data_IF_185303727053
#
_entry.id   IF_185303727053
#
_cell.length_a   1.000
_cell.length_b   1.000
_cell.length_c   1.000
_cell.angle_alpha   90.00
_cell.angle_beta   90.00
_cell.angle_gamma   90.00
#
_symmetry.space_group_name_H-M   'P 1'
#
loop_
_entity.id
_entity.type
_entity.pdbx_description
1 polymer ?
#
# COMPACT_ATOMS: atom_id res chain seq x y z
N UNK A 1 1.33 13.36 -31.17
CA UNK A 1 2.31 13.87 -30.50
C UNK A 1 2.18 14.70 -29.67
N UNK A 2 1.83 15.85 -30.28
CA UNK A 2 1.22 17.24 -29.35
C UNK A 2 0.64 16.86 -27.70
N UNK A 3 -0.53 15.73 -27.63
CA UNK A 3 -0.97 16.09 -26.31
C UNK A 3 -0.31 14.74 -25.56
N UNK A 4 0.47 14.42 -25.86
CA UNK A 4 1.13 13.27 -24.85
C UNK A 4 2.12 14.40 -23.62
N UNK A 5 1.88 15.30 -24.14
CA UNK A 5 3.03 16.35 -23.05
C UNK A 5 2.05 16.70 -22.15
N UNK A 6 1.10 17.50 -22.40
CA UNK A 6 -0.34 17.89 -21.98
C UNK A 6 -0.67 17.24 -20.41
N UNK A 7 -1.19 16.15 -21.24
CA UNK A 7 -1.57 15.16 -19.60
C UNK A 7 -0.08 14.72 -18.75
N UNK A 8 0.82 14.88 -19.32
CA UNK A 8 2.37 14.30 -18.11
C UNK A 8 2.10 15.65 -17.11
N UNK A 9 2.47 16.73 -17.69
CA UNK A 9 2.19 18.22 -17.28
C UNK A 9 0.88 18.44 -15.90
N UNK A 10 0.08 17.86 -16.46
CA UNK A 10 -1.30 17.47 -15.61
C UNK A 10 -1.40 16.40 -14.54
N UNK A 11 -0.63 15.47 -15.22
CA UNK A 11 -0.39 15.11 -13.72
C UNK A 11 0.55 15.19 -12.58
N UNK A 12 1.82 15.52 -13.46
CA UNK A 12 2.58 16.28 -12.24
C UNK A 12 1.91 17.31 -11.59
N UNK A 13 0.91 18.39 -11.76
CA UNK A 13 -0.06 19.73 -11.18
C UNK A 13 -0.78 19.08 -10.17
N UNK A 14 -1.18 18.07 -10.63
CA UNK A 14 -2.08 17.47 -9.33
C UNK A 14 -1.38 16.47 -8.33
N UNK A 15 -0.45 15.97 -8.76
CA UNK A 15 0.87 14.99 -7.85
C UNK A 15 1.54 15.91 -7.01
N UNK A 16 1.58 17.07 -7.33
CA UNK A 16 2.23 18.45 -6.54
C UNK A 16 1.41 18.72 -5.62
N UNK A 17 0.41 19.59 -5.94
CA UNK A 17 -0.96 19.81 -5.24
C UNK A 17 -1.43 18.92 -4.67
N UNK A 18 -1.20 17.53 -4.65
CA UNK A 18 -1.51 16.75 -3.39
C UNK A 18 -0.21 16.30 -2.66
N UNK A 19 0.67 16.46 -3.15
CA UNK A 19 1.96 16.61 -2.18
C UNK A 19 1.12 17.70 -0.97
N UNK A 20 1.49 18.49 -1.52
CA UNK A 20 0.98 20.23 -0.97
C UNK A 20 0.26 20.19 0.66
N UNK A 21 -0.97 19.26 0.04
CA UNK A 21 -2.23 19.11 0.70
C UNK A 21 -1.19 18.02 1.91
N UNK A 22 -1.04 16.93 1.95
CA UNK A 22 -0.39 16.11 2.63
C UNK A 22 1.17 16.90 3.59
N UNK A 23 1.88 18.14 3.16
CA UNK A 23 2.21 18.62 3.77
C UNK A 23 1.81 19.62 4.67
N UNK A 24 0.65 20.76 4.30
CA UNK A 24 -0.29 21.53 5.04
C UNK A 24 -0.64 20.84 6.26
N UNK A 25 -1.20 19.61 5.86
CA UNK A 25 -2.51 18.84 6.80
C UNK A 25 -2.30 18.93 8.26
N UNK A 26 -0.82 18.71 8.42
CA UNK A 26 -0.61 18.62 9.89
C UNK A 26 -0.23 19.78 11.04
N UNK A 27 -0.52 20.90 10.10
CA UNK A 27 -0.36 22.38 10.27
C UNK A 27 -1.16 22.82 11.08
N UNK A 28 -1.14 23.92 11.70
CA UNK A 28 -2.17 24.95 12.51
C UNK A 28 -2.82 25.55 11.58
N UNK A 29 -2.51 25.76 10.27
CA UNK A 29 -3.23 26.79 9.25
C UNK A 29 -4.38 25.75 8.85
N UNK A 30 -3.98 24.58 8.53
CA UNK A 30 -4.64 23.24 7.72
C UNK A 30 -6.10 23.28 8.97
N UNK A 31 -5.65 22.85 10.27
CA UNK A 31 -6.42 22.32 11.14
C UNK A 31 -7.44 23.72 11.29
N UNK A 32 -7.04 25.02 11.88
CA UNK A 32 -7.59 26.39 12.69
C UNK A 32 -8.26 27.13 11.62
N UNK A 33 -7.85 27.19 10.36
CA UNK A 33 -8.10 28.26 9.00
C UNK A 33 -8.52 27.45 7.86
N UNK A 34 -8.77 26.21 7.75
CA UNK A 34 -8.82 25.48 5.99
C UNK A 34 -9.70 24.58 7.13
N UNK A 35 -9.90 23.13 7.37
CA UNK A 35 -10.73 22.70 7.66
C UNK A 35 -12.23 23.41 8.21
N UNK A 36 -12.22 24.51 9.02
CA UNK A 36 -13.49 25.17 8.96
C UNK A 36 -14.24 25.67 8.08
N UNK A 37 -13.31 25.99 7.03
CA UNK A 37 -13.79 26.17 5.44
C UNK A 37 -14.03 25.72 4.54
N UNK A 38 -13.98 24.47 4.47
CA UNK A 38 -13.49 23.29 3.91
C UNK A 38 -14.78 22.13 4.07
N UNK A 39 -15.17 22.31 5.40
CA UNK A 39 -16.21 21.73 6.13
C UNK A 39 -17.50 22.35 5.51
N UNK A 40 -17.46 23.73 5.98
CA UNK A 40 -18.89 24.96 5.77
C UNK A 40 -19.28 24.62 3.79
N UNK A 41 -18.01 24.41 3.39
CA UNK A 41 -18.20 24.71 1.42
C UNK A 41 -18.49 22.83 1.30
N UNK A 42 -18.25 21.97 1.43
CA UNK A 42 -17.63 20.03 1.41
C UNK A 42 -18.86 19.44 2.14
N UNK A 43 -19.46 20.10 2.83
CA UNK A 43 -20.50 19.55 3.69
C UNK A 43 -21.75 19.29 2.45
N UNK A 44 -22.38 18.34 1.98
CA UNK A 44 -23.37 18.72 1.24
C UNK A 44 -24.69 17.24 1.84
N UNK A 45 -25.39 17.26 1.22
CA UNK A 45 -26.84 16.17 1.47
C UNK A 45 -25.93 15.01 1.33
N UNK A 46 -25.17 14.44 0.15
CA UNK A 46 -24.56 13.25 0.16
C UNK A 46 -23.50 12.59 0.78
N UNK A 47 -22.42 13.78 0.94
CA UNK A 47 -21.26 13.22 1.58
C UNK A 47 -20.63 13.81 2.88
N UNK A 48 -21.87 14.48 3.47
CA UNK A 48 -21.92 14.67 5.27
C UNK A 48 -20.57 15.46 5.23
N UNK A 49 -20.01 15.11 6.85
CA UNK A 49 -18.87 15.32 7.51
C UNK A 49 -17.67 14.36 6.71
N UNK A 50 -18.00 13.44 5.96
CA UNK A 50 -16.92 12.84 5.24
C UNK A 50 -16.32 13.56 3.64
N UNK A 51 -17.10 14.10 3.38
CA UNK A 51 -16.70 15.08 1.97
C UNK A 51 -15.36 15.85 1.56
N UNK A 52 -14.97 16.58 2.72
CA UNK A 52 -13.68 16.76 2.70
C UNK A 52 -12.66 15.87 2.64
N UNK A 53 -12.78 14.88 3.33
CA UNK A 53 -12.05 13.55 3.14
C UNK A 53 -11.83 12.71 1.76
N UNK A 54 -12.56 12.36 1.05
CA UNK A 54 -13.49 11.99 0.08
C UNK A 54 -12.74 13.01 -1.25
N UNK A 55 -12.78 14.01 -1.23
CA UNK A 55 -12.48 15.11 -2.24
C UNK A 55 -10.90 15.28 -2.50
N UNK A 56 -10.29 15.60 -1.01
CA UNK A 56 -8.85 16.00 -1.09
C UNK A 56 -7.77 14.66 -0.91
N UNK A 57 -8.48 13.53 -0.57
CA UNK A 57 -8.04 12.29 -0.25
C UNK A 57 -7.79 11.27 -1.24
N UNK A 58 -9.12 10.65 -1.58
CA UNK A 58 -9.19 9.75 -2.48
C UNK A 58 -9.54 9.90 -4.19
N UNK A 59 -10.08 11.48 -4.35
CA UNK A 59 -10.42 11.70 -5.74
C UNK A 59 -9.36 11.37 -6.61
N UNK A 60 -8.75 12.62 -6.14
CA UNK A 60 -7.01 12.73 -7.00
C UNK A 60 -6.44 11.38 -7.41
N UNK A 61 -6.42 10.32 -6.03
CA UNK A 61 -5.64 9.16 -6.77
C UNK A 61 -7.03 8.22 -7.51
N UNK A 62 -8.35 8.43 -7.36
CA UNK A 62 -8.96 8.03 -8.46
C UNK A 62 -9.08 8.46 -9.59
N UNK A 63 -8.97 10.08 -9.66
CA UNK A 63 -8.73 10.39 -11.16
C UNK A 63 -7.55 10.04 -11.85
N UNK A 64 -6.40 10.05 -10.93
CA UNK A 64 -5.25 9.43 -11.56
C UNK A 64 -5.37 8.13 -12.40
N UNK A 65 -6.31 7.29 -10.94
CA UNK A 65 -6.22 5.36 -11.77
C UNK A 65 -6.94 5.52 -13.18
N UNK A 66 -8.08 6.22 -13.16
CA UNK A 66 -8.99 6.26 -14.17
C UNK A 66 -8.45 6.69 -15.65
N UNK A 67 -7.59 8.17 -15.16
CA UNK A 67 -6.96 8.53 -16.42
C UNK A 67 -5.50 7.40 -17.24
N UNK A 68 -5.05 6.85 -15.92
CA UNK A 68 -3.87 6.00 -16.74
C UNK A 68 -4.79 4.80 -17.14
N UNK A 69 -5.45 4.09 -16.54
CA UNK A 69 -6.47 3.43 -17.38
C UNK A 69 -7.12 3.17 -19.02
N UNK A 70 -7.75 4.82 -18.62
CA UNK A 70 -7.89 5.25 -20.43
C UNK A 70 -7.09 5.54 -21.20
N UNK A 71 -5.46 5.87 -20.59
CA UNK A 71 -4.26 6.06 -21.66
C UNK A 71 -4.12 4.74 -21.98
N UNK A 72 -4.04 3.45 -21.33
CA UNK A 72 -4.05 2.41 -21.09
C UNK A 72 -4.92 1.38 -22.72
N UNK A 73 -6.42 1.92 -22.55
CA UNK A 73 -6.93 1.35 -23.16
C UNK A 73 -6.88 2.06 -24.78
N UNK A 74 -6.83 3.43 -24.75
CA UNK A 74 -6.64 4.11 -26.05
C UNK A 74 -5.60 3.62 -26.69
N UNK A 75 -4.22 3.31 -25.87
CA UNK A 75 -2.54 2.92 -26.83
C UNK A 75 -2.89 1.25 -27.06
N UNK A 76 -3.96 0.69 -26.14
CA UNK A 76 -3.80 -0.96 -26.60
C UNK A 76 -4.83 -0.73 -28.09
N UNK A 77 -5.60 0.47 -28.53
CA UNK A 77 -5.95 -0.14 -30.12
C UNK A 77 -5.42 0.80 -30.94
N UNK A 78 -4.03 1.37 -30.39
CA UNK A 78 -3.03 1.81 -31.31
C UNK A 78 -2.05 1.02 -31.61
N UNK A 79 -2.08 0.06 -30.28
CA UNK A 79 -0.60 -1.00 -30.96
C UNK A 79 -0.90 -1.93 -31.72
N UNK A 80 -2.07 -2.71 -31.83
CA UNK A 80 -2.87 -3.60 -32.95
C UNK A 80 -2.60 -2.70 -34.35
N UNK A 81 -1.66 -1.19 -34.63
CA UNK A 81 -1.90 -0.78 -35.75
C UNK A 81 -0.13 -0.54 -36.22
N UNK A 82 0.55 -0.86 -35.32
CA UNK A 82 1.40 -0.22 -35.19
C UNK A 82 2.88 -0.71 -35.07
N UNK A 83 2.46 -2.66 -35.11
CA UNK A 83 3.56 -3.61 -35.20
C UNK A 83 4.50 -3.45 -35.88
N UNK A 84 4.08 -2.78 -37.16
CA UNK A 84 5.15 -2.56 -38.34
C UNK A 84 6.12 -1.41 -37.96
N UNK A 85 6.25 -0.57 -37.03
CA UNK A 85 7.06 0.94 -37.01
C UNK A 85 7.81 1.45 -35.85
N UNK A 86 8.90 0.99 -35.55
CA UNK A 86 9.83 1.47 -34.21
C UNK A 86 10.32 0.66 -33.23
N UNK A 87 11.06 -0.83 -33.99
CA UNK A 87 12.18 -0.86 -32.85
C UNK A 87 12.77 0.34 -32.82
N UNK A 88 13.61 0.70 -31.95
CA UNK A 88 14.40 2.09 -31.70
C UNK A 88 13.78 3.27 -31.15
N UNK A 89 14.52 3.50 -29.94
CA UNK A 89 14.25 5.18 -29.46
C UNK A 89 13.13 5.08 -28.10
N UNK A 90 14.47 5.57 -26.54
CA UNK A 90 15.50 6.60 -26.91
C UNK A 90 16.05 6.11 -25.43
N UNK A 91 17.70 6.25 -25.16
CA UNK A 91 18.17 6.42 -24.22
C UNK A 91 18.42 7.68 -23.62
N UNK A 92 17.82 8.02 -22.54
CA UNK A 92 18.04 9.77 -22.54
C UNK A 92 17.84 9.48 -20.98
N UNK A 93 17.46 8.57 -19.71
CA UNK A 93 17.67 7.85 -18.46
C UNK A 93 18.98 6.86 -17.82
N UNK A 94 19.73 6.72 -18.81
CA UNK A 94 21.23 5.87 -18.32
C UNK A 94 21.91 6.01 -17.21
N UNK A 95 21.46 7.68 -17.22
CA UNK A 95 22.39 8.44 -15.97
C UNK A 95 21.79 8.23 -14.35
N UNK A 96 19.93 8.63 -14.55
CA UNK A 96 19.86 8.26 -13.22
C UNK A 96 18.69 6.82 -12.97
N UNK A 97 19.77 5.68 -13.30
CA UNK A 97 19.14 4.08 -13.61
C UNK A 97 20.83 3.67 -12.92
N UNK A 98 21.73 4.75 -12.67
CA UNK A 98 23.28 3.77 -11.67
C UNK A 98 22.62 3.06 -10.35
N UNK A 99 22.69 1.95 -10.07
CA UNK A 99 22.74 1.36 -8.83
C UNK A 99 23.37 1.69 -7.57
N UNK A 100 23.01 2.50 -6.41
CA UNK A 100 23.52 3.10 -5.36
C UNK A 100 24.02 1.95 -4.44
N UNK A 101 23.50 1.05 -3.93
CA UNK A 101 23.16 0.53 -2.92
C UNK A 101 23.17 -0.86 -3.38
N UNK A 102 23.39 -1.68 -2.59
CA UNK A 102 23.33 -3.37 -2.66
C UNK A 102 22.65 -3.50 -1.39
N UNK A 103 21.46 -3.51 -0.68
CA UNK A 103 21.27 -3.81 0.74
C UNK A 103 20.00 -5.02 0.61
N UNK A 104 20.89 -5.66 1.57
CA UNK A 104 19.44 -7.04 1.74
C UNK A 104 18.54 -6.52 3.03
N UNK A 105 17.61 -6.97 3.38
CA UNK A 105 16.69 -7.58 1.92
C UNK A 105 16.16 -6.94 0.88
N UNK A 106 16.23 -5.30 0.59
CA UNK A 106 15.50 -4.40 -0.37
C UNK A 106 15.98 -4.97 -2.02
N UNK A 107 16.92 -5.61 -1.91
CA UNK A 107 17.92 -5.70 -3.07
C UNK A 107 18.41 -4.73 -4.09
N UNK A 108 18.72 -4.74 -5.22
CA UNK A 108 19.63 -3.66 -5.29
C UNK A 108 18.52 -2.07 -5.34
N UNK A 109 19.34 -1.48 -5.46
CA UNK A 109 18.58 -0.08 -4.93
C UNK A 109 19.28 0.91 -5.81
N UNK A 110 18.09 1.89 -6.54
CA UNK A 110 19.07 2.70 -7.36
C UNK A 110 18.79 4.43 -6.37
N UNK A 111 20.04 5.18 -6.55
CA UNK A 111 19.72 6.45 -6.07
C UNK A 111 18.50 7.26 -5.86
N UNK A 112 17.52 7.64 -7.23
CA UNK A 112 16.56 8.11 -7.43
C UNK A 112 15.56 7.55 -6.30
N UNK A 113 15.49 6.14 -6.37
CA UNK A 113 14.34 5.43 -5.41
C UNK A 113 14.80 5.28 -4.08
N UNK A 114 16.29 5.86 -3.58
CA UNK A 114 16.59 5.84 -2.40
C UNK A 114 16.21 7.76 -1.86
N UNK A 115 16.39 8.52 -2.56
CA UNK A 115 16.13 10.18 -2.50
C UNK A 115 14.70 9.81 -2.37
N UNK A 116 14.01 9.62 -3.25
CA UNK A 116 12.29 9.27 -2.72
C UNK A 116 11.97 8.75 -1.69
N UNK A 117 12.54 7.51 -1.22
CA UNK A 117 12.54 7.29 0.23
C UNK A 117 12.61 8.26 1.26
N UNK A 118 13.72 8.80 1.21
CA UNK A 118 14.42 9.71 2.00
C UNK A 118 13.40 11.00 2.08
N UNK A 119 13.02 11.40 1.04
CA UNK A 119 12.38 12.51 1.13
C UNK A 119 10.66 12.32 1.50
N UNK A 120 9.77 10.61 1.38
CA UNK A 120 8.91 10.34 2.36
C UNK A 120 9.20 9.65 3.47
N UNK A 121 9.97 9.18 3.81
CA UNK A 121 10.36 9.31 5.83
C UNK A 121 10.80 11.24 5.94
N UNK A 122 11.05 11.70 5.74
CA UNK A 122 10.90 13.37 5.66
C UNK A 122 9.33 13.74 5.85
N UNK A 123 8.92 13.36 5.20
CA UNK A 123 7.42 13.83 5.22
C UNK A 123 6.83 13.15 6.18
N UNK A 124 7.05 11.73 6.50
CA UNK A 124 6.28 11.33 7.73
C UNK A 124 7.02 11.51 9.50
N UNK A 125 8.21 12.26 9.20
CA UNK A 125 8.77 12.60 10.85
C UNK A 125 7.93 14.18 10.44
N UNK A 126 8.25 15.00 9.47
CA UNK A 126 7.31 16.39 9.36
C UNK A 126 6.37 16.70 9.67
N UNK A 127 5.21 15.65 9.63
CA UNK A 127 4.11 14.85 9.86
C UNK A 127 3.70 14.73 11.46
N UNK A 128 4.51 14.12 11.62
CA UNK A 128 4.66 13.56 13.26
C UNK A 128 4.93 14.62 13.97
N UNK A 129 5.75 15.46 13.67
CA UNK A 129 6.46 16.76 14.36
C UNK A 129 5.09 17.86 14.93
N UNK A 130 4.43 17.75 13.37
CA UNK A 130 3.98 19.44 13.63
C UNK A 130 2.37 19.08 14.14
N UNK A 131 1.69 17.44 13.71
CA UNK A 131 1.08 16.82 14.41
C UNK A 131 1.17 16.97 16.15
N UNK A 132 2.32 15.90 16.50
CA UNK A 132 2.44 16.56 18.38
C UNK A 132 2.52 18.05 18.82
N UNK A 133 3.22 18.82 17.71
CA UNK A 133 3.35 20.29 18.72
C UNK A 133 1.93 20.79 18.69
N UNK A 134 1.43 20.64 17.49
CA UNK A 134 -0.31 21.14 17.57
C UNK A 134 -1.40 20.29 18.62
N UNK A 135 -1.08 19.32 18.74
CA UNK A 135 -1.74 18.33 19.80
C UNK A 135 -1.45 18.95 21.20
N UNK A 136 -0.01 18.51 21.58
CA UNK A 136 0.45 18.91 22.94
C UNK A 136 0.09 20.92 23.22
N UNK A 137 -0.34 21.59 22.16
CA UNK A 137 -0.46 22.85 22.48
C UNK A 137 -2.44 22.59 23.16
N UNK A 138 -3.00 21.64 22.72
CA UNK A 138 -4.15 21.98 22.83
C UNK A 138 -4.48 20.34 23.76
N UNK A 139 -3.91 19.80 24.64
CA UNK A 139 -4.44 18.20 25.16
C UNK A 139 -5.80 18.42 25.52
N UNK A 140 -6.54 17.27 24.89
CA UNK A 140 -7.87 17.24 25.70
C UNK A 140 -7.57 15.74 26.58
N UNK A 141 -8.04 16.35 27.56
CA UNK A 141 -8.42 15.07 29.02
C UNK A 141 -9.54 14.68 28.89
N UNK A 142 -9.75 13.29 28.82
CA UNK A 142 -10.91 13.02 28.58
C UNK A 142 -11.73 12.62 30.38
N UNK A 143 -10.95 12.67 31.41
CA UNK A 143 -11.56 12.65 32.90
C UNK A 143 -10.67 13.40 33.65
N UNK A 144 -11.59 14.06 34.86
CA UNK A 144 -10.90 15.29 35.39
C UNK A 144 -9.53 14.92 35.94
N UNK A 145 -9.27 13.24 36.34
CA UNK A 145 -8.36 12.40 36.89
C UNK A 145 -7.28 12.36 36.12
N UNK A 146 -7.06 12.40 34.78
CA UNK A 146 -6.34 12.22 33.80
C UNK A 146 -4.98 12.88 34.08
N UNK A 147 -3.91 12.00 33.92
CA UNK A 147 -2.11 12.97 34.26
C UNK A 147 -1.80 13.39 32.82
N UNK A 148 -0.88 14.36 32.81
CA UNK A 148 -0.91 14.77 31.47
C UNK A 148 0.15 13.98 30.71
N UNK A 149 0.74 12.97 31.58
CA UNK A 149 1.54 11.89 30.29
C UNK A 149 1.19 11.45 30.09
N UNK A 150 -0.07 10.63 30.42
CA UNK A 150 -1.16 9.50 30.12
C UNK A 150 -1.66 10.49 28.75
N UNK A 151 -2.51 11.37 28.91
CA UNK A 151 -2.70 12.60 27.65
C UNK A 151 -2.42 12.56 26.56
N UNK A 152 -0.55 12.88 26.86
CA UNK A 152 0.52 12.71 26.17
C UNK A 152 0.66 11.43 24.77
N UNK A 153 0.43 10.60 26.00
CA UNK A 153 0.81 9.15 25.32
C UNK A 153 0.10 8.83 24.70
N UNK A 154 -1.57 9.02 24.74
CA UNK A 154 -2.63 8.57 24.28
C UNK A 154 -2.21 9.69 22.66
N UNK A 155 -2.18 10.95 22.99
CA UNK A 155 -1.94 11.80 21.78
C UNK A 155 -0.60 10.97 20.54
N UNK A 156 0.22 10.88 21.12
CA UNK A 156 1.34 9.97 20.35
C UNK A 156 0.77 8.69 19.82
N UNK A 157 -0.04 8.01 20.58
CA UNK A 157 -0.77 6.68 19.40
C UNK A 157 -1.77 7.26 18.73
N UNK A 158 -2.60 7.95 19.24
CA UNK A 158 -3.43 8.67 17.67
C UNK A 158 -2.47 9.19 16.72
N UNK A 159 -1.94 10.06 16.80
CA UNK A 159 -0.94 10.32 15.50
C UNK A 159 -0.54 9.24 14.71
N UNK A 160 0.28 8.25 15.42
CA UNK A 160 0.75 7.08 15.13
C UNK A 160 0.16 6.46 13.53
N UNK A 161 -1.74 6.52 13.90
CA UNK A 161 -2.70 6.11 12.88
C UNK A 161 -2.75 7.17 11.54
N UNK A 162 -2.43 8.29 12.04
CA UNK A 162 -2.93 9.51 11.26
C UNK A 162 -1.68 9.44 10.15
N UNK A 163 -0.39 8.87 10.67
CA UNK A 163 0.42 8.85 9.66
C UNK A 163 0.54 7.03 8.81
N UNK A 164 0.28 6.41 9.94
CA UNK A 164 -0.38 4.81 8.92
C UNK A 164 -1.11 5.54 7.51
N UNK A 165 -2.06 6.40 7.86
CA UNK A 165 -3.32 6.70 7.23
C UNK A 165 -2.64 7.24 6.11
N UNK A 166 -1.27 7.99 6.07
CA UNK A 166 -0.69 8.84 5.05
C UNK A 166 0.20 7.41 4.11
N UNK A 167 0.48 6.55 4.27
CA UNK A 167 1.29 5.54 4.33
C UNK A 167 0.64 4.96 3.75
N UNK A 168 -1.12 4.66 3.53
CA UNK A 168 -1.93 4.21 2.99
C UNK A 168 -2.90 4.50 1.93
N UNK A 169 -2.69 5.81 1.79
CA UNK A 169 -3.19 6.68 0.78
C UNK A 169 -2.06 6.72 -0.60
N UNK A 170 -0.59 6.12 0.19
CA UNK A 170 0.50 6.38 -0.75
C UNK A 170 1.19 5.21 -1.56
N UNK A 171 0.38 3.76 -0.68
CA UNK A 171 0.27 2.67 -1.29
C UNK A 171 -0.72 2.56 -2.51
N UNK A 172 -2.17 3.35 -2.18
CA UNK A 172 -2.89 3.09 -3.15
C UNK A 172 -2.60 4.23 -4.47
N UNK A 173 -1.75 4.88 -4.92
CA UNK A 173 -1.24 5.42 -6.05
C UNK A 173 -1.17 4.26 -6.88
N UNK A 174 -1.55 4.60 -8.41
CA UNK A 174 -1.90 3.29 -9.09
C UNK A 174 -0.68 3.16 -9.89
N UNK A 175 -0.08 2.05 -9.04
CA UNK A 175 1.64 1.63 -9.80
C UNK A 175 1.38 0.34 -10.69
N UNK A 176 0.35 0.28 -11.49
CA UNK A 176 0.70 -0.80 -12.39
C UNK A 176 1.71 -1.24 -13.42
N UNK A 177 2.10 -2.22 -14.03
CA UNK A 177 3.31 -2.47 -14.58
C UNK A 177 2.80 -2.10 -15.83
N UNK A 178 1.53 -1.90 -16.35
CA UNK A 178 1.44 -0.61 -17.70
C UNK A 178 1.18 0.58 -17.58
N UNK A 179 1.42 0.77 -16.62
CA UNK A 179 1.42 2.64 -16.23
C UNK A 179 2.26 3.18 -16.94
N UNK A 180 1.30 3.87 -17.77
CA UNK A 180 2.07 5.11 -18.63
C UNK A 180 2.53 6.55 -17.67
N UNK A 181 2.46 6.14 -16.79
CA UNK A 181 3.30 7.01 -15.59
C UNK A 181 4.61 6.76 -15.25
N UNK A 182 4.28 5.58 -14.88
CA UNK A 182 6.09 4.98 -14.48
C UNK A 182 7.20 5.10 -15.54
N UNK A 183 7.26 4.69 -16.80
CA UNK A 183 7.99 5.27 -17.68
C UNK A 183 8.42 6.84 -17.74
N UNK A 184 8.18 7.37 -17.56
CA UNK A 184 8.01 8.82 -17.36
C UNK A 184 9.03 9.50 -16.22
N UNK A 185 9.07 8.73 -15.24
CA UNK A 185 10.47 8.90 -13.81
C UNK A 185 11.24 8.38 -14.06
N UNK A 186 11.05 7.48 -15.25
CA UNK A 186 12.25 6.43 -14.72
C UNK A 186 12.34 5.36 -14.68
N UNK A 187 11.12 4.96 -13.36
CA UNK A 187 10.99 4.08 -12.43
C UNK A 187 10.83 2.42 -13.12
N UNK A 188 11.32 2.04 -12.83
CA UNK A 188 10.41 0.24 -13.16
C UNK A 188 9.35 -0.01 -12.52
N UNK A 189 8.60 -1.11 -13.26
CA UNK A 189 7.68 -1.86 -12.80
C UNK A 189 8.24 -2.70 -11.12
N UNK A 190 10.04 -2.96 -11.37
CA UNK A 190 10.39 -3.67 -10.30
C UNK A 190 10.40 -2.85 -8.88
N UNK A 191 11.25 -1.65 -9.32
CA UNK A 191 10.66 -0.42 -8.34
C UNK A 191 9.40 -0.25 -7.54
N UNK A 192 8.46 -0.12 -8.32
CA UNK A 192 7.14 -0.04 -7.78
C UNK A 192 6.94 -1.44 -6.76
N UNK A 193 7.48 -2.37 -7.12
CA UNK A 193 6.90 -3.19 -6.16
C UNK A 193 7.24 -3.45 -4.48
N UNK A 194 9.11 -3.17 -5.17
CA UNK A 194 9.44 -2.97 -3.77
C UNK A 194 9.50 -1.57 -3.13
N UNK A 195 8.56 -0.50 -3.65
CA UNK A 195 8.58 0.40 -2.99
C UNK A 195 6.60 0.06 -2.28
N UNK A 196 6.09 -0.85 -2.53
CA UNK A 196 4.89 -1.38 -2.21
C UNK A 196 4.83 -2.29 -1.17
N UNK A 197 5.92 -3.33 -1.49
CA UNK A 197 6.32 -3.80 0.07
C UNK A 197 7.00 -2.82 1.20
N UNK A 198 8.00 -2.60 0.98
CA UNK A 198 8.50 -1.31 1.97
C UNK A 198 7.75 -0.61 2.36
N UNK A 199 6.60 0.28 1.66
CA UNK A 199 5.44 1.22 2.44
C UNK A 199 4.70 0.63 3.34
N UNK A 200 3.65 -0.54 2.45
CA UNK A 200 3.38 -1.90 3.10
C UNK A 200 4.08 -1.84 4.82
N UNK A 201 5.59 -2.63 4.72
CA UNK A 201 5.83 -2.92 6.18
C UNK A 201 5.59 -1.78 7.30
N UNK A 202 6.10 -0.63 6.37
CA UNK A 202 6.36 0.73 7.12
C UNK A 202 4.81 1.29 7.81
N UNK A 203 3.59 1.24 6.97
CA UNK A 203 2.11 1.20 7.66
C UNK A 203 2.12 -0.16 8.55
N UNK A 204 2.25 -1.77 8.53
CA UNK A 204 1.95 -2.45 9.26
C UNK A 204 2.68 -1.93 10.61
N UNK A 205 3.84 -1.75 10.84
CA UNK A 205 4.82 -1.11 11.89
C UNK A 205 3.73 0.18 12.75
N UNK A 206 3.88 1.39 12.15
CA UNK A 206 3.22 2.44 12.28
C UNK A 206 1.61 2.00 12.92
N UNK A 207 0.33 1.49 12.41
CA UNK A 207 -0.85 0.85 12.82
C UNK A 207 -0.54 0.01 13.92
N UNK A 208 0.89 -0.99 13.74
CA UNK A 208 1.09 -1.97 14.98
C UNK A 208 1.06 -0.94 16.72
N UNK A 209 1.70 -0.09 16.22
CA UNK A 209 2.59 0.85 17.15
C UNK A 209 1.86 1.41 17.63
N UNK A 210 0.59 2.07 16.77
CA UNK A 210 -0.83 2.66 17.15
C UNK A 210 -1.90 1.76 17.89
N UNK A 211 -1.88 0.93 17.74
CA UNK A 211 -2.68 -0.35 18.38
C UNK A 211 -2.18 -1.02 19.59
N UNK A 212 -1.18 -1.22 19.67
CA UNK A 212 -0.43 -1.43 20.95
C UNK A 212 -0.44 -0.42 21.96
N UNK A 213 -0.42 0.80 21.17
CA UNK A 213 -0.16 2.15 21.97
C UNK A 213 -1.67 2.51 22.67
N UNK A 214 -2.56 1.82 22.30
CA UNK A 214 -4.34 2.42 23.14
C UNK A 214 -4.43 1.00 23.94
N UNK A 215 -3.78 0.02 23.26
CA UNK A 215 -4.26 -1.62 24.22
C UNK A 215 -3.41 -1.34 25.79
N UNK A 216 -2.19 -0.86 25.38
CA UNK A 216 -1.55 -0.25 26.95
C UNK A 216 -2.27 1.20 27.43
N UNK A 217 -2.65 1.73 26.93
CA UNK A 217 -3.84 3.29 27.78
C UNK A 217 -5.06 2.51 28.04
N UNK A 218 -5.62 1.80 27.60
CA UNK A 218 -6.81 1.14 28.21
C UNK A 218 -6.78 0.27 28.90
N UNK A 219 -6.02 -0.75 29.18
CA UNK A 219 -5.64 -1.46 29.83
C UNK A 219 -4.43 -1.05 31.03
N UNK A 220 -3.61 -1.02 31.01
CA UNK A 220 -3.03 -0.36 32.15
C UNK A 220 -2.71 1.30 32.86
N UNK A 221 -3.26 2.26 31.59
CA UNK A 221 -3.39 3.47 32.52
C UNK A 221 -4.93 4.39 32.88
N UNK A 222 -5.78 3.69 32.15
CA UNK A 222 -7.25 3.68 32.70
C UNK A 222 -8.47 3.10 32.68
N UNK A 223 -8.01 2.11 33.29
CA UNK A 223 -8.92 0.41 33.35
C UNK A 223 -10.11 0.47 32.50
N UNK A 224 -10.09 0.95 31.03
CA UNK A 224 -11.33 1.43 30.22
C UNK A 224 -11.45 0.75 28.75
N UNK A 225 -10.99 -1.25 29.05
CA UNK A 225 -11.04 -1.59 27.75
C UNK A 225 -12.26 -1.88 27.42
N UNK A 226 -13.61 -1.80 27.72
CA UNK A 226 -14.69 -1.91 27.14
C UNK A 226 -15.26 -0.93 25.61
N UNK A 227 -13.90 0.05 25.79
CA UNK A 227 -13.86 1.10 24.63
C UNK A 227 -13.17 0.36 23.72
N UNK A 228 -12.30 -0.24 23.56
CA UNK A 228 -12.05 -0.78 22.07
C UNK A 228 -13.13 -1.99 21.81
N UNK A 229 -14.41 -2.07 21.92
CA UNK A 229 -15.76 -2.68 21.56
C UNK A 229 -16.27 -1.69 21.18
N UNK A 230 -16.18 -0.60 20.92
CA UNK A 230 -17.25 0.24 20.83
C UNK A 230 -17.23 0.76 19.30
N UNK A 231 -18.47 0.72 18.64
CA UNK A 231 -18.62 0.96 17.71
C UNK A 231 -19.20 2.39 17.19
N UNK A 232 -18.38 3.13 16.10
CA UNK A 232 -18.79 4.65 15.70
C UNK A 232 -19.87 4.34 14.69
N UNK A 233 -20.47 5.70 13.92
CA UNK A 233 -21.91 5.13 12.91
C UNK A 233 -21.06 6.42 11.68
N UNK A 234 -19.62 7.33 12.48
CA UNK A 234 -19.68 8.32 12.24
C UNK A 234 -18.18 8.53 11.46
N UNK A 235 -17.59 8.15 12.30
CA UNK A 235 -16.09 8.16 12.21
C UNK A 235 -15.60 6.76 12.31
N UNK A 236 -13.96 6.55 12.43
CA UNK A 236 -13.51 5.41 13.06
C UNK A 236 -13.64 4.77 14.36
N UNK A 237 -14.04 2.96 13.53
CA UNK A 237 -14.55 2.32 14.67
C UNK A 237 -13.27 1.81 15.36
N UNK A 238 -13.57 1.82 16.30
CA UNK A 238 -12.74 1.11 17.67
C UNK A 238 -12.05 -0.90 17.13
N UNK A 239 -13.73 -0.92 17.43
CA UNK A 239 -13.78 -2.43 16.87
C UNK A 239 -13.21 -3.24 15.35
N UNK A 240 -13.64 -2.12 14.61
CA UNK A 240 -13.02 -2.52 12.95
C UNK A 240 -11.34 -2.12 13.02
N UNK A 241 -10.55 -1.46 14.06
CA UNK A 241 -9.34 -1.45 14.26
C UNK A 241 -8.51 -2.75 14.76
N UNK A 242 -9.64 -2.98 15.53
CA UNK A 242 -9.45 -4.07 16.43
C UNK A 242 -9.22 -5.65 15.73
N UNK A 243 -10.18 -5.71 14.37
CA UNK A 243 -10.16 -6.74 13.41
C UNK A 243 -9.37 -6.64 12.30
N UNK A 244 -9.26 -4.84 12.24
CA UNK A 244 -7.98 -5.13 11.29
C UNK A 244 -6.65 -5.07 11.58
N UNK A 245 -6.39 -5.01 12.25
CA UNK A 245 -5.08 -5.40 13.63
C UNK A 245 -4.68 -7.06 13.72
N UNK A 246 -5.99 -7.74 14.16
CA UNK A 246 -5.67 -8.61 14.19
C UNK A 246 -5.59 -9.62 12.69
N UNK A 247 -6.05 -9.67 11.79
CA UNK A 247 -6.00 -10.13 10.04
C UNK A 247 -4.56 -9.17 10.18
N UNK A 248 -3.82 -8.22 10.02
CA UNK A 248 -2.70 -7.74 9.92
C UNK A 248 -2.07 -8.63 10.38
N UNK A 249 -1.84 -8.88 11.60
CA UNK A 249 -0.86 -10.26 12.67
C UNK A 249 -0.75 -11.53 12.11
N UNK A 250 -2.43 -12.12 11.16
CA UNK A 250 -2.49 -12.98 10.48
C UNK A 250 -1.69 -12.76 8.92
N UNK A 251 -1.53 -11.88 8.04
CA UNK A 251 -0.87 -11.53 7.01
C UNK A 251 0.67 -12.03 7.02
N UNK A 252 1.21 -10.91 8.29
CA UNK A 252 2.87 -11.12 7.76
C UNK A 252 3.09 -12.60 8.66
N UNK A 253 2.15 -13.63 8.77
CA UNK A 253 2.91 -14.77 9.12
C UNK A 253 2.94 -16.10 8.30
N UNK A 254 2.16 -15.70 6.82
CA UNK A 254 1.58 -16.67 5.89
C UNK A 254 1.80 -15.99 4.27
N UNK A 255 2.62 -16.54 3.73
CA UNK A 255 2.29 -16.81 2.20
C UNK A 255 2.30 -18.05 1.69
N UNK A 256 1.05 -18.67 0.82
CA UNK A 256 1.43 -19.46 -0.20
C UNK A 256 1.81 -19.14 -1.51
N UNK A 257 2.84 -20.08 -1.41
CA UNK A 257 3.87 -19.99 -2.51
C UNK A 257 3.16 -20.95 -3.50
N UNK A 258 3.09 -21.37 -5.13
CA UNK A 258 2.36 -21.78 -5.95
C UNK A 258 2.52 -23.49 -5.33
N UNK A 259 1.54 -23.86 -5.64
CA UNK A 259 1.63 -25.71 -5.34
C UNK A 259 2.12 -26.35 -6.51
N UNK A 260 2.73 -27.19 -6.17
CA UNK A 260 3.71 -27.98 -7.22
C UNK A 260 2.05 -29.45 -7.49
N UNK A 261 1.52 -29.78 -8.00
CA UNK A 261 0.98 -31.14 -8.41
C UNK A 261 1.74 -32.34 -8.74
N UNK A 262 1.77 -33.24 -8.47
CA UNK A 262 2.47 -34.21 -8.92
C UNK A 262 1.93 -35.14 -9.36
N UNK A 263 1.82 -35.73 -11.04
CA UNK A 263 1.56 -36.81 -11.53
C UNK A 263 0.88 -38.55 -10.77
N UNK A 264 1.64 -38.97 -9.83
CA UNK A 264 1.53 -39.31 -9.15
C UNK A 264 0.64 -39.36 -8.00
N UNK A 265 -0.59 -37.95 -7.91
CA UNK A 265 -1.55 -37.40 -7.25
C UNK A 265 -0.50 -36.98 -5.66
N UNK A 266 0.17 -36.93 -5.49
CA UNK A 266 0.76 -36.00 -4.19
C UNK A 266 0.80 -34.60 -4.87
N UNK A 267 0.71 -33.86 -3.24
CA UNK A 267 0.83 -32.18 -3.38
C UNK A 267 1.59 -31.74 -2.42
N UNK A 268 2.67 -31.05 -3.25
CA UNK A 268 3.83 -30.30 -1.98
C UNK A 268 3.10 -28.43 -1.96
N UNK A 269 2.64 -28.63 -1.00
CA UNK A 269 2.45 -27.19 -0.42
C UNK A 269 3.71 -26.17 0.00
N UNK A 270 4.19 -25.49 -0.30
CA UNK A 270 5.10 -24.78 0.29
C UNK A 270 5.20 -23.47 0.86
N UNK A 271 5.70 -23.47 2.04
CA UNK A 271 5.38 -22.72 2.63
C UNK A 271 6.56 -21.58 2.89
N UNK A 272 6.87 -20.35 2.50
CA UNK A 272 7.81 -19.58 2.41
C UNK A 272 7.69 -18.34 3.87
N UNK A 273 8.71 -18.64 4.57
CA UNK A 273 9.06 -18.27 5.80
C UNK A 273 9.11 -16.55 5.72
N UNK A 274 9.54 -16.10 4.22
CA UNK A 274 9.75 -14.75 4.20
C UNK A 274 8.64 -14.06 3.24
N UNK A 275 8.27 -12.83 3.46
CA UNK A 275 7.34 -12.00 3.00
C UNK A 275 7.91 -11.42 1.22
N UNK A 276 9.06 -11.44 1.46
CA UNK A 276 9.47 -10.23 0.78
C UNK A 276 10.41 -11.10 -0.69
N UNK A 277 10.56 -12.20 -0.96
CA UNK A 277 11.86 -12.90 -2.00
C UNK A 277 10.95 -13.63 -3.34
N UNK A 278 10.50 -13.07 -4.38
CA UNK A 278 10.04 -14.26 -5.08
C UNK A 278 11.48 -14.85 -5.47
N UNK A 279 12.72 -14.65 -5.20
CA UNK A 279 13.73 -15.44 -5.76
C UNK A 279 13.88 -16.72 -4.80
N UNK A 280 14.26 -17.74 -6.70
CA UNK A 280 14.22 -19.61 -6.47
C UNK A 280 15.25 -19.82 -5.38
N UNK A 281 16.09 -18.67 -4.60
CA UNK A 281 17.37 -18.98 -3.84
C UNK A 281 17.41 -19.04 -2.57
N UNK A 282 16.64 -18.70 -1.75
CA UNK A 282 16.12 -18.68 -0.53
C UNK A 282 16.08 -20.42 0.12
N UNK A 283 16.67 -20.57 1.21
CA UNK A 283 17.02 -21.67 1.62
C UNK A 283 16.17 -22.09 2.87
N UNK A 284 15.27 -21.37 3.51
CA UNK A 284 14.05 -21.61 4.45
C UNK A 284 12.62 -21.98 4.11
N UNK A 285 12.40 -23.18 3.01
CA UNK A 285 11.25 -23.23 2.40
C UNK A 285 11.12 -24.77 3.22
N UNK A 286 9.63 -24.08 4.02
CA UNK A 286 8.79 -25.34 4.63
C UNK A 286 8.04 -25.76 3.45
N UNK A 287 8.44 -27.46 2.87
CA UNK A 287 7.66 -27.97 1.91
C UNK A 287 6.71 -29.28 2.65
N UNK A 288 5.62 -29.26 2.73
CA UNK A 288 4.90 -30.19 3.24
C UNK A 288 4.01 -31.08 2.17
N UNK A 289 4.44 -32.48 1.69
CA UNK A 289 3.88 -33.18 0.92
C UNK A 289 3.06 -34.09 1.90
N UNK A 290 1.91 -34.07 1.06
CA UNK A 290 0.40 -34.88 1.40
C UNK A 290 -0.02 -35.08 0.08
N UNK A 291 0.30 -36.62 0.38
CA UNK A 291 -0.61 -37.74 -0.52
C UNK A 291 -1.88 -37.83 -0.49
N UNK A 292 -2.59 -38.21 -1.58
CA UNK A 292 -4.18 -38.18 -1.59
C UNK A 292 -4.73 -39.55 -1.16
N UNK A 293 -4.43 -39.98 0.29
CA UNK A 293 -5.15 -41.35 0.60
C UNK A 293 -6.13 -40.82 0.92
N UNK A 294 -6.73 -40.08 1.79
CA UNK A 294 -7.91 -39.82 2.16
C UNK A 294 -8.79 -38.83 1.56
N UNK A 295 -9.49 -39.07 2.43
CA UNK A 295 -11.23 -38.42 1.37
C UNK A 295 -11.06 -36.88 1.47
N UNK A 296 -10.55 -36.82 2.60
CA UNK A 296 -10.19 -34.80 2.08
C UNK A 296 -8.90 -34.74 1.81
N UNK A 297 -8.30 -35.08 1.61
CA UNK A 297 -6.77 -34.88 0.60
C UNK A 297 -7.25 -35.29 -0.75
N UNK A 298 -8.53 -35.94 -1.37
CA UNK A 298 -8.26 -36.42 -2.87
C UNK A 298 -9.41 -35.30 -2.85
N UNK A 299 -10.27 -35.09 -2.23
CA UNK A 299 -11.41 -33.32 -2.00
C UNK A 299 -10.56 -32.88 -2.58
N UNK A 300 -9.32 -32.46 -1.80
CA UNK A 300 -8.72 -30.87 -1.73
C UNK A 300 -7.98 -30.92 -2.69
N UNK A 301 -7.02 -32.15 -3.49
CA UNK A 301 -6.41 -32.77 -4.90
C UNK A 301 -7.00 -32.48 -5.93
N UNK A 302 -8.64 -32.44 -5.96
CA UNK A 302 -9.65 -32.22 -7.17
C UNK A 302 -9.65 -31.09 -7.05
N UNK A 303 -9.78 -30.45 -6.07
CA UNK A 303 -10.12 -28.92 -5.99
C UNK A 303 -8.82 -27.97 -6.70
N UNK A 304 -7.86 -28.70 -6.23
CA UNK A 304 -6.57 -27.44 -6.98
C UNK A 304 -5.93 -28.58 -8.11
N UNK A 305 -6.48 -29.40 -8.68
CA UNK A 305 -6.55 -30.25 -9.99
C UNK A 305 -7.31 -29.53 -11.37
N UNK A 306 -8.78 -29.53 -10.49
CA UNK A 306 -10.06 -28.78 -11.51
C UNK A 306 -9.59 -27.20 -11.49
N UNK A 307 -8.97 -26.68 -10.83
CA UNK A 307 -8.76 -25.06 -10.43
C UNK A 307 -7.30 -24.79 -11.45
N UNK A 308 -6.54 -25.65 -11.83
CA UNK A 308 -5.49 -25.57 -12.65
C UNK A 308 -5.67 -23.99 -13.81
N UNK A 309 -6.90 -24.53 -14.43
CA UNK A 309 -7.33 -23.19 -15.69
C UNK A 309 -8.38 -22.26 -14.63
N UNK A 310 -8.48 -22.18 -13.60
CA UNK A 310 -9.29 -21.26 -12.48
C UNK A 310 -8.62 -20.32 -11.57
N UNK A 311 -7.99 -21.05 -10.49
CA UNK A 311 -6.99 -20.53 -9.86
C UNK A 311 -5.88 -20.25 -10.01
N UNK A 312 -5.95 -19.37 -11.09
CA UNK A 312 -5.25 -18.06 -10.93
C UNK A 312 -5.79 -16.80 -10.44
N UNK A 313 -6.37 -17.19 -9.30
CA UNK A 313 -6.78 -16.76 -7.74
C UNK A 313 -5.38 -16.95 -6.82
N UNK A 314 -4.09 -16.74 -7.89
CA UNK A 314 -3.06 -15.91 -7.11
C UNK A 314 -3.92 -14.94 -6.12
N UNK A 315 -3.39 -14.05 -4.87
CA UNK A 315 -3.53 -12.72 -5.15
C UNK A 315 -1.90 -12.41 -5.14
N UNK A 316 -1.69 -12.77 -6.48
CA UNK A 316 -1.03 -11.78 -7.34
C UNK A 316 -1.66 -11.03 -7.22
N UNK A 317 -1.29 -9.66 -6.60
CA UNK A 317 -1.64 -8.54 -6.86
C UNK A 317 -1.51 -8.18 -8.53
N UNK A 318 -1.45 -6.63 -8.94
CA UNK A 318 -1.75 -6.50 -10.05
C UNK A 318 -0.10 -6.30 -10.68
N UNK A 319 0.39 -7.06 -10.47
CA UNK A 319 2.00 -7.83 -10.73
C UNK A 319 2.75 -8.83 -11.64
N UNK A 320 1.26 -9.78 -12.16
CA UNK A 320 1.70 -11.08 -13.03
C UNK A 320 2.66 -10.67 -14.15
N UNK A 321 2.93 -11.49 -14.87
CA UNK A 321 4.14 -11.71 -15.63
C UNK A 321 3.26 -11.29 -17.09
N UNK A 322 3.76 -10.27 -18.18
CA UNK A 322 2.84 -10.07 -19.45
C UNK A 322 2.71 -11.33 -20.40
N UNK A 323 3.44 -12.10 -20.08
CA UNK A 323 3.06 -13.25 -21.18
C UNK A 323 3.85 -14.33 -19.94
N UNK A 324 3.14 -15.89 -20.26
CA UNK A 324 3.65 -16.53 -19.43
C UNK A 324 5.21 -17.28 -20.91
N UNK A 325 6.11 -17.80 -20.35
CA UNK A 325 6.78 -18.65 -22.00
C UNK A 325 6.39 -19.47 -21.68
N UNK A 326 5.07 -20.11 -22.86
CA UNK A 326 4.94 -21.58 -23.14
C UNK A 326 6.35 -22.28 -23.67
N UNK A 327 7.08 -23.00 -22.62
CA UNK A 327 8.11 -23.68 -22.78
C UNK A 327 7.48 -25.13 -23.56
N UNK A 328 7.60 -24.82 -24.75
CA UNK A 328 6.71 -26.36 -25.69
C UNK A 328 8.00 -26.57 -25.71
N UNK A 329 8.16 -27.80 -25.29
CA UNK A 329 9.14 -29.15 -25.71
C UNK A 329 8.83 -29.10 -26.99
N UNK A 330 9.97 -28.77 -27.71
CA UNK A 330 10.15 -30.00 -29.42
C UNK A 330 9.87 -31.62 -28.55
N UNK A 331 9.17 -32.71 -29.11
CA UNK A 331 9.21 -34.08 -29.51
C UNK A 331 10.28 -34.97 -28.24
#
# INVERSE_FOLDING_TARGET
MKFRGAWQIFFLLVFVGYMFIWVMLPTKTYKNSWTPKLNEKLNSTYFREQGTNLLLFSFPLMLIAALDVFIYISKRNRILRDVEILCSSKSYYRFLRRPATVMAPLGIVNAVELTFAAMFIALLIWSLANYLYVSFGHLHMHTANEKVWQAKFRSVSLRLGYIGNTCWAFLFFPVTRGSSILPLVGLTSESSIKYHIWLGHVSTVLFAAHSIGFIIYWWAMTDQMYLMLQWSSTYLSNVAGVIAFVLSLGYERTRLVPTRLFPNGSMELTFAKNPVSSSNLETDKLSVVIKSQGSWTRKLYKQLSSSLDHLEVSTEGPYGPASSPFLRYPY
#
